data_IF_434721366722
#
_entry.id   IF_434721366722
#
_cell.length_a   1.000
_cell.length_b   1.000
_cell.length_c   1.000
_cell.angle_alpha   90.00
_cell.angle_beta   90.00
_cell.angle_gamma   90.00
#
_symmetry.space_group_name_H-M   'P 1'
#
loop_
_entity.id
_entity.type
_entity.pdbx_description
1 polymer ?
#
# COMPACT_ATOMS: atom_id res chain seq x y z
N UNK A 1 7.93 -61.68 24.63
CA UNK A 1 7.23 -60.90 25.81
C UNK A 1 6.57 -60.00 25.40
N UNK A 2 5.07 -60.38 25.76
CA UNK A 2 4.34 -58.93 25.35
C UNK A 2 3.95 -58.14 26.93
N UNK A 3 4.37 -57.33 26.24
CA UNK A 3 3.97 -56.19 27.46
C UNK A 3 3.10 -54.78 27.17
N UNK A 4 3.06 -54.02 28.60
CA UNK A 4 1.91 -53.12 28.14
C UNK A 4 3.08 -51.80 28.09
N UNK A 5 3.48 -50.90 27.77
CA UNK A 5 4.44 -50.09 28.08
C UNK A 5 3.97 -48.48 28.03
N UNK A 6 4.15 -47.66 28.93
CA UNK A 6 3.62 -46.55 28.98
C UNK A 6 4.50 -45.45 29.45
N UNK A 7 4.32 -44.51 28.19
CA UNK A 7 5.65 -43.65 28.32
C UNK A 7 5.00 -42.47 29.15
N UNK A 8 6.00 -41.44 29.10
CA UNK A 8 5.40 -40.06 29.66
C UNK A 8 4.31 -39.29 28.63
N UNK A 9 2.90 -38.89 29.32
CA UNK A 9 1.86 -38.24 28.18
C UNK A 9 1.75 -39.10 27.06
N UNK A 10 2.05 -40.37 27.11
CA UNK A 10 1.38 -40.93 25.91
C UNK A 10 0.14 -41.75 26.32
N UNK A 11 -0.34 -42.38 25.78
CA UNK A 11 -1.32 -43.64 26.18
C UNK A 11 -1.11 -44.88 26.67
N UNK A 12 -1.23 -46.05 27.04
CA UNK A 12 -0.56 -46.83 27.42
C UNK A 12 -0.48 -47.65 25.87
N UNK A 13 0.12 -48.70 25.81
CA UNK A 13 0.55 -49.32 24.54
C UNK A 13 0.77 -50.94 24.38
N UNK A 14 0.35 -51.94 23.87
CA UNK A 14 1.05 -53.21 23.97
C UNK A 14 2.17 -53.36 22.90
N UNK A 15 3.70 -53.94 23.59
CA UNK A 15 4.67 -54.54 22.63
C UNK A 15 5.54 -55.49 22.73
N UNK A 16 5.53 -56.02 21.91
CA UNK A 16 6.14 -57.07 22.13
C UNK A 16 8.05 -57.11 21.87
N UNK A 17 8.63 -57.81 23.01
CA UNK A 17 9.87 -57.62 23.12
C UNK A 17 10.79 -58.32 23.41
N UNK A 18 11.83 -58.96 23.21
CA UNK A 18 12.60 -60.72 23.06
C UNK A 18 12.57 -61.02 24.85
N UNK A 19 12.78 -60.03 26.15
CA UNK A 19 12.45 -60.31 26.93
C UNK A 19 14.03 -60.16 27.92
N UNK A 20 14.77 -60.37 27.15
CA UNK A 20 16.33 -59.95 27.65
C UNK A 20 16.64 -58.78 28.63
N UNK A 21 16.92 -58.81 29.36
CA UNK A 21 17.70 -57.60 30.32
C UNK A 21 18.33 -56.67 29.36
N UNK A 22 18.73 -56.45 28.48
CA UNK A 22 19.02 -55.42 27.96
C UNK A 22 18.08 -54.89 27.07
N UNK A 23 16.30 -55.60 26.43
CA UNK A 23 15.68 -54.97 26.05
C UNK A 23 14.87 -54.45 26.63
N UNK A 24 14.88 -54.81 28.30
CA UNK A 24 13.96 -54.14 29.36
C UNK A 24 14.72 -53.12 29.86
N UNK A 25 16.05 -52.79 29.74
CA UNK A 25 16.90 -51.71 30.25
C UNK A 25 16.77 -50.65 29.36
N UNK A 26 16.98 -51.00 28.13
CA UNK A 26 16.44 -49.93 26.31
C UNK A 26 15.25 -49.36 26.89
N UNK A 27 14.52 -49.78 27.07
CA UNK A 27 13.21 -49.36 26.89
C UNK A 27 13.00 -48.13 28.00
N UNK A 28 13.23 -48.70 29.45
CA UNK A 28 13.19 -48.13 30.30
C UNK A 28 14.25 -46.65 30.57
N UNK A 29 15.25 -46.75 29.96
CA UNK A 29 16.33 -45.74 29.79
C UNK A 29 17.50 -46.03 30.87
N UNK A 30 17.73 -47.38 31.57
CA UNK A 30 18.59 -47.17 32.17
C UNK A 30 18.65 -48.67 32.99
N UNK A 31 19.24 -48.62 34.16
CA UNK A 31 19.06 -49.80 35.30
C UNK A 31 17.60 -50.29 35.56
N UNK A 32 16.93 -51.36 35.59
CA UNK A 32 15.65 -51.20 35.90
C UNK A 32 15.65 -51.94 37.13
N UNK A 33 14.36 -51.25 37.94
CA UNK A 33 13.61 -51.92 38.71
C UNK A 33 12.33 -52.26 38.80
N UNK A 34 11.81 -53.45 39.95
CA UNK A 34 10.83 -54.22 40.03
C UNK A 34 10.12 -53.80 41.03
N UNK A 35 8.64 -52.95 40.51
CA UNK A 35 7.94 -52.67 41.79
C UNK A 35 6.57 -53.63 41.65
N UNK A 36 5.93 -53.78 42.85
CA UNK A 36 4.61 -54.93 42.51
C UNK A 36 3.73 -54.19 43.73
N UNK A 37 3.11 -53.10 42.75
CA UNK A 37 1.92 -52.23 43.75
C UNK A 37 0.55 -52.33 43.36
N UNK A 38 0.49 -53.81 42.44
CA UNK A 38 -1.18 -54.44 42.84
C UNK A 38 -0.88 -55.82 43.18
N UNK A 39 -2.19 -56.66 43.59
CA UNK A 39 -2.65 -57.44 43.91
C UNK A 39 -3.05 -58.44 42.51
N UNK A 40 -2.51 -58.60 41.51
CA UNK A 40 -2.22 -59.54 40.39
C UNK A 40 -0.89 -59.76 40.62
N UNK A 41 -0.33 -60.97 39.78
CA UNK A 41 0.87 -61.70 40.13
C UNK A 41 1.47 -61.18 38.45
N UNK A 42 1.73 -59.63 38.90
CA UNK A 42 2.31 -58.41 37.55
C UNK A 42 2.70 -57.59 38.57
N UNK A 43 4.39 -57.28 37.66
CA UNK A 43 5.14 -56.17 38.14
C UNK A 43 5.27 -55.32 37.14
N UNK A 44 5.70 -54.03 37.57
CA UNK A 44 5.98 -52.75 37.15
C UNK A 44 7.28 -52.34 37.55
N UNK A 45 7.82 -52.40 35.71
CA UNK A 45 9.63 -52.02 35.37
C UNK A 45 9.87 -51.01 35.10
N UNK A 46 10.70 -50.15 35.70
CA UNK A 46 10.80 -48.73 35.86
C UNK A 46 12.37 -48.63 36.14
N UNK A 47 12.96 -47.33 35.46
CA UNK A 47 14.27 -47.07 35.74
C UNK A 47 14.45 -47.21 37.41
N UNK A 48 15.20 -47.36 37.92
CA UNK A 48 15.86 -47.74 39.42
C UNK A 48 16.21 -46.27 39.74
N UNK A 49 16.80 -45.13 38.70
CA UNK A 49 17.48 -44.33 39.18
C UNK A 49 16.47 -43.21 38.32
N UNK A 50 15.16 -43.19 37.96
CA UNK A 50 14.84 -42.63 37.31
C UNK A 50 14.30 -40.72 37.45
N UNK A 51 13.98 -41.05 39.00
CA UNK A 51 13.98 -39.90 39.66
C UNK A 51 15.33 -39.27 40.04
N UNK A 52 16.40 -39.73 40.26
CA UNK A 52 17.59 -39.21 40.56
C UNK A 52 18.60 -38.49 39.20
N UNK A 53 17.74 -39.18 38.53
CA UNK A 53 18.37 -38.60 36.71
C UNK A 53 17.77 -37.61 35.72
N UNK A 54 16.30 -36.87 36.63
CA UNK A 54 15.54 -36.20 36.39
C UNK A 54 14.42 -36.80 34.91
N UNK A 55 14.18 -37.93 34.73
CA UNK A 55 13.08 -38.51 33.63
C UNK A 55 11.61 -37.47 33.89
N UNK A 56 11.24 -37.16 32.80
CA UNK A 56 10.07 -36.65 32.97
C UNK A 56 8.47 -37.95 33.51
N UNK A 57 8.22 -36.93 34.56
CA UNK A 57 7.31 -37.79 35.42
C UNK A 57 6.05 -38.26 34.63
N UNK A 58 5.82 -39.64 35.47
CA UNK A 58 4.83 -40.45 34.41
C UNK A 58 3.20 -40.67 35.27
N UNK A 59 3.20 -41.67 35.89
CA UNK A 59 2.17 -42.27 36.47
C UNK A 59 1.86 -42.29 37.77
N UNK A 60 1.29 -41.82 39.01
CA UNK A 60 1.36 -42.34 40.21
C UNK A 60 1.00 -43.56 40.25
N UNK A 61 1.99 -44.44 41.50
CA UNK A 61 1.19 -45.38 42.35
C UNK A 61 0.31 -45.17 43.54
N UNK A 62 -0.87 -45.65 43.60
CA UNK A 62 -2.01 -45.36 44.27
C UNK A 62 -2.01 -46.98 45.42
N UNK A 63 -2.13 -46.74 46.68
CA UNK A 63 -2.28 -47.83 47.29
C UNK A 63 -3.92 -48.49 47.03
N UNK A 64 -3.58 -49.68 46.94
CA UNK A 64 -4.73 -50.30 46.38
C UNK A 64 -6.16 -50.34 47.45
N UNK A 65 -6.31 -50.13 48.46
CA UNK A 65 -7.01 -50.04 49.68
C UNK A 65 -7.67 -48.79 49.86
N UNK A 66 -6.65 -47.70 50.06
CA UNK A 66 -7.08 -46.59 50.31
C UNK A 66 -7.10 -45.01 48.78
N UNK A 67 -6.77 -45.41 47.72
CA UNK A 67 -6.52 -45.04 46.58
C UNK A 67 -5.17 -43.83 46.57
N UNK A 68 -4.93 -43.73 47.99
CA UNK A 68 -3.79 -42.64 47.86
C UNK A 68 -2.66 -43.07 47.47
N UNK A 69 -2.47 -41.69 46.79
CA UNK A 69 -0.75 -41.62 46.36
C UNK A 69 0.15 -41.83 46.84
N UNK A 70 1.73 -43.25 46.78
CA UNK A 70 2.64 -43.66 48.11
C UNK A 70 3.47 -43.13 46.76
N UNK A 71 3.75 -43.12 45.64
CA UNK A 71 4.82 -42.87 45.21
C UNK A 71 4.47 -42.27 43.48
N UNK A 72 5.28 -41.84 42.85
CA UNK A 72 5.44 -41.61 41.36
C UNK A 72 6.16 -42.24 40.61
N UNK A 73 5.96 -42.84 39.46
CA UNK A 73 7.20 -43.50 38.19
C UNK A 73 7.46 -42.33 37.57
N UNK A 74 8.79 -42.01 37.48
CA UNK A 74 9.63 -41.11 36.80
C UNK A 74 10.13 -42.13 35.36
N UNK A 75 9.90 -41.16 34.09
CA UNK A 75 10.42 -42.21 32.85
C UNK A 75 9.20 -42.93 32.26
N UNK A 76 9.73 -43.87 31.65
CA UNK A 76 9.12 -44.83 30.50
C UNK A 76 8.80 -46.23 31.64
N UNK A 77 8.04 -46.83 31.34
CA UNK A 77 8.16 -47.60 32.72
C UNK A 77 7.35 -49.13 31.58
N UNK A 78 7.10 -49.86 31.89
CA UNK A 78 6.14 -51.21 31.34
C UNK A 78 5.42 -51.85 32.43
N UNK A 79 4.75 -53.05 32.26
CA UNK A 79 3.92 -53.96 32.96
C UNK A 79 3.76 -55.33 32.32
N UNK A 80 4.74 -56.22 32.97
CA UNK A 80 4.69 -57.73 32.81
C UNK A 80 4.08 -58.29 33.67
N UNK A 81 3.74 -59.81 33.05
CA UNK A 81 3.62 -60.59 34.42
C UNK A 81 4.31 -61.50 34.87
N UNK A 82 4.59 -61.55 36.15
CA UNK A 82 5.03 -61.65 37.65
C UNK A 82 5.04 -63.39 38.69
N UNK A 83 4.88 -64.54 37.53
CA UNK A 83 4.28 -65.31 38.69
C UNK A 83 5.25 -65.83 39.63
N UNK A 84 4.70 -66.34 40.90
CA UNK A 84 4.97 -66.01 42.42
C UNK A 84 5.98 -67.59 42.76
N UNK A 85 5.98 -68.36 41.46
CA UNK A 85 7.22 -69.41 41.18
C UNK A 85 8.06 -69.48 39.94
N UNK A 86 8.05 -68.22 39.23
CA UNK A 86 9.25 -68.17 38.76
C UNK A 86 9.86 -67.14 39.08
N UNK A 87 11.45 -67.38 38.10
CA UNK A 87 12.22 -66.37 38.30
C UNK A 87 12.12 -65.52 37.24
N UNK A 88 11.47 -65.80 36.32
CA UNK A 88 11.46 -64.80 35.05
C UNK A 88 10.04 -63.93 35.00
N UNK A 89 10.58 -62.95 34.26
CA UNK A 89 8.78 -61.98 33.80
C UNK A 89 8.62 -62.54 32.49
N UNK A 90 7.41 -62.67 32.37
CA UNK A 90 6.51 -63.20 31.37
C UNK A 90 5.79 -62.25 30.52
N UNK A 91 5.11 -63.02 29.64
CA UNK A 91 4.18 -62.12 29.00
C UNK A 91 3.00 -61.94 29.63
N UNK A 92 2.48 -60.01 29.22
CA UNK A 92 1.01 -60.12 30.08
C UNK A 92 0.00 -60.40 29.20
N UNK A 93 -0.94 -61.71 29.85
CA UNK A 93 -1.88 -61.74 29.29
C UNK A 93 -3.04 -61.21 28.91
N UNK A 94 -3.94 -61.01 27.54
CA UNK A 94 -4.69 -59.83 27.03
C UNK A 94 -5.95 -59.11 28.15
N UNK A 95 -6.20 -60.02 29.11
CA UNK A 95 -7.03 -59.78 30.01
C UNK A 95 -6.51 -58.15 31.03
N UNK A 96 -5.39 -58.68 31.44
CA UNK A 96 -4.48 -57.81 32.49
C UNK A 96 -4.18 -56.60 31.46
N UNK A 97 -3.56 -56.84 30.16
CA UNK A 97 -3.04 -55.51 29.16
C UNK A 97 -4.16 -54.77 29.10
N UNK A 98 -5.68 -55.27 29.12
CA UNK A 98 -7.06 -54.44 29.06
C UNK A 98 -7.06 -53.38 30.17
N UNK A 99 -7.40 -54.15 31.55
CA UNK A 99 -7.81 -53.50 32.43
C UNK A 99 -6.10 -52.83 33.14
N UNK A 100 -5.19 -52.68 32.95
CA UNK A 100 -3.84 -51.97 32.97
C UNK A 100 -3.75 -50.69 31.96
N UNK A 101 -4.50 -51.02 30.86
CA UNK A 101 -4.54 -50.08 29.72
C UNK A 101 -5.72 -48.85 30.46
N UNK A 102 -6.60 -48.97 31.03
CA UNK A 102 -7.47 -48.65 31.45
C UNK A 102 -6.76 -47.87 32.40
N UNK A 103 -6.48 -48.10 33.52
CA UNK A 103 -5.64 -47.72 34.60
C UNK A 103 -4.65 -46.85 34.37
N UNK A 104 -4.20 -47.27 33.48
CA UNK A 104 -3.20 -45.83 33.14
C UNK A 104 -3.07 -45.20 32.05
N UNK A 105 -4.80 -45.29 31.46
CA UNK A 105 -4.96 -43.66 30.44
C UNK A 105 -4.90 -42.74 31.30
N UNK A 106 -4.59 -41.52 30.14
CA UNK A 106 -4.96 -40.17 30.18
C UNK A 106 -6.24 -39.45 30.25
N UNK A 107 -7.05 -39.80 30.61
CA UNK A 107 -8.49 -38.78 30.67
C UNK A 107 -8.35 -37.58 30.95
N UNK A 108 -7.73 -36.95 31.54
CA UNK A 108 -7.38 -35.59 31.67
C UNK A 108 -6.31 -35.19 32.09
N UNK A 109 -5.71 -34.22 31.51
CA UNK A 109 -4.46 -33.78 31.78
C UNK A 109 -4.74 -32.05 32.38
N UNK A 110 -3.72 -31.65 32.64
CA UNK A 110 -3.42 -30.28 33.26
C UNK A 110 -2.55 -29.09 32.28
N UNK A 111 -3.68 -28.14 32.39
CA UNK A 111 -3.72 -26.92 31.53
C UNK A 111 -2.63 -26.11 32.21
N UNK A 112 -1.36 -25.69 31.73
CA UNK A 112 -0.16 -25.28 31.90
C UNK A 112 -0.28 -24.08 32.31
N UNK A 113 -0.64 -23.10 31.72
CA UNK A 113 -1.05 -21.69 32.99
C UNK A 113 -2.18 -21.69 33.62
N UNK A 114 -3.00 -22.16 33.87
CA UNK A 114 -4.05 -22.05 34.87
C UNK A 114 -3.68 -23.06 35.73
N UNK A 115 -3.42 -24.28 35.49
CA UNK A 115 -3.16 -25.53 36.47
C UNK A 115 -4.32 -26.23 36.89
N UNK A 116 -5.63 -25.87 35.81
CA UNK A 116 -6.77 -26.57 36.16
C UNK A 116 -7.08 -27.98 35.13
N UNK A 117 -7.76 -29.57 35.93
CA UNK A 117 -7.62 -30.71 34.58
C UNK A 117 -8.92 -30.31 33.95
N UNK A 118 -8.22 -30.89 32.75
CA UNK A 118 -9.51 -31.15 31.38
C UNK A 118 -9.33 -32.16 30.77
N UNK A 119 -10.31 -32.63 30.58
CA UNK A 119 -10.28 -33.72 29.26
C UNK A 119 -8.90 -33.51 28.73
N UNK A 120 -8.38 -34.75 27.86
CA UNK A 120 -7.60 -34.65 26.89
C UNK A 120 -7.60 -33.80 25.34
N UNK A 121 -8.82 -34.08 25.17
CA UNK A 121 -9.16 -33.66 23.86
C UNK A 121 -9.59 -32.34 23.79
N UNK A 122 -10.09 -32.09 24.97
CA UNK A 122 -10.30 -30.35 25.25
C UNK A 122 -8.91 -29.21 25.55
N UNK A 123 -7.82 -29.99 25.34
CA UNK A 123 -7.01 -28.97 25.71
C UNK A 123 -6.20 -29.08 24.15
N UNK A 124 -5.44 -27.70 23.86
CA UNK A 124 -4.48 -27.46 22.91
C UNK A 124 -3.26 -27.58 22.90
N UNK A 125 -2.19 -28.03 22.09
CA UNK A 125 -0.82 -28.15 22.53
C UNK A 125 -0.54 -27.04 21.50
N UNK A 126 0.73 -26.37 22.47
CA UNK A 126 1.00 -24.37 21.63
C UNK A 126 2.36 -24.36 22.08
N UNK A 127 3.50 -24.68 21.23
CA UNK A 127 4.56 -24.16 21.61
C UNK A 127 5.07 -24.93 22.79
N UNK A 128 5.14 -26.32 22.97
CA UNK A 128 5.41 -27.02 23.93
C UNK A 128 3.84 -26.95 25.35
N UNK A 129 3.61 -26.19 25.13
CA UNK A 129 2.52 -26.15 26.00
C UNK A 129 1.26 -26.91 26.20
N UNK A 130 0.43 -27.01 26.90
CA UNK A 130 -1.24 -27.39 27.35
C UNK A 130 -2.15 -26.58 27.38
N UNK A 131 -3.07 -25.63 26.93
CA UNK A 131 -3.31 -24.90 27.30
C UNK A 131 -5.05 -25.52 27.22
N UNK A 132 -6.13 -24.78 28.02
CA UNK A 132 -7.28 -24.92 27.73
C UNK A 132 -7.91 -24.09 26.78
N UNK A 133 -9.05 -23.89 26.35
CA UNK A 133 -9.54 -22.90 25.43
C UNK A 133 -9.12 -21.38 26.00
N UNK A 134 -9.78 -21.35 27.58
CA UNK A 134 -9.99 -20.24 27.51
C UNK A 134 -8.37 -19.40 27.88
N UNK A 135 -7.58 -20.21 27.63
CA UNK A 135 -5.88 -19.42 28.43
C UNK A 135 -5.57 -19.41 26.93
N UNK A 136 -5.84 -20.29 26.07
CA UNK A 136 -4.98 -20.30 24.55
C UNK A 136 -5.65 -18.75 24.05
N UNK A 137 -7.14 -18.33 24.31
CA UNK A 137 -7.58 -17.80 23.60
C UNK A 137 -7.20 -16.38 23.83
N UNK A 138 -6.96 -16.36 25.69
CA UNK A 138 -6.27 -15.08 26.30
C UNK A 138 -4.89 -15.00 26.02
N UNK A 139 -4.12 -15.65 25.58
CA UNK A 139 -2.66 -15.98 25.92
C UNK A 139 -2.20 -15.50 24.29
N UNK A 140 -2.70 -15.85 23.14
CA UNK A 140 -2.33 -16.10 22.12
C UNK A 140 -3.50 -15.00 20.78
N UNK A 141 -3.02 -14.34 20.03
CA UNK A 141 -3.51 -14.30 19.22
C UNK A 141 -2.97 -14.47 17.79
N UNK A 142 -4.03 -14.38 16.66
CA UNK A 142 -3.45 -14.46 15.19
C UNK A 142 -2.84 -13.25 14.29
N UNK A 143 -2.14 -13.70 13.87
CA UNK A 143 -1.64 -12.69 12.98
C UNK A 143 -2.08 -12.03 11.53
N UNK A 144 -2.57 -10.88 11.45
CA UNK A 144 -3.54 -10.35 10.40
C UNK A 144 -3.24 -10.46 8.97
N UNK A 145 -2.33 -10.78 9.06
CA UNK A 145 -0.85 -11.08 7.72
C UNK A 145 -1.59 -12.84 7.10
N UNK A 146 -0.82 -13.54 8.06
CA UNK A 146 -0.70 -15.11 7.57
C UNK A 146 -1.71 -15.79 8.30
N UNK A 147 -2.17 -15.52 9.36
CA UNK A 147 -3.59 -16.09 9.85
C UNK A 147 -2.52 -17.14 11.08
N UNK A 148 -1.31 -17.42 11.51
CA UNK A 148 -0.33 -17.67 12.27
C UNK A 148 -0.92 -17.26 13.34
N UNK A 149 -0.82 -18.27 14.91
CA UNK A 149 -1.23 -18.18 16.01
C UNK A 149 0.20 -17.73 16.51
N UNK A 150 0.40 -17.16 17.55
CA UNK A 150 1.16 -16.12 18.28
C UNK A 150 1.16 -16.20 19.58
N UNK A 151 1.72 -15.71 19.86
CA UNK A 151 1.97 -15.40 21.94
C UNK A 151 1.90 -13.60 21.84
N UNK A 152 0.47 -13.42 22.60
CA UNK A 152 0.75 -11.81 22.56
C UNK A 152 1.86 -11.14 22.64
N UNK A 153 2.69 -11.52 23.85
CA UNK A 153 3.83 -11.17 24.02
C UNK A 153 4.57 -11.41 23.05
N UNK A 154 5.16 -11.74 21.95
CA UNK A 154 5.11 -12.33 20.65
C UNK A 154 4.99 -11.35 19.35
N UNK A 155 4.05 -10.19 19.74
CA UNK A 155 3.22 -9.65 18.99
C UNK A 155 4.09 -8.77 18.07
N UNK A 156 4.52 -8.23 16.99
CA UNK A 156 5.67 -7.43 16.43
C UNK A 156 4.66 -5.98 15.60
N UNK A 157 3.47 -6.49 15.77
CA UNK A 157 1.97 -5.47 15.46
C UNK A 157 2.12 -4.42 16.50
N UNK A 158 0.81 -4.03 16.08
CA UNK A 158 -0.07 -3.32 17.07
C UNK A 158 -1.14 -3.85 17.79
N UNK A 159 -1.82 -3.21 18.79
CA UNK A 159 -2.88 -3.83 19.67
C UNK A 159 -4.47 -4.13 17.85
N UNK A 160 -4.31 -3.18 16.95
CA UNK A 160 -5.30 -2.99 16.09
C UNK A 160 -4.77 -4.19 15.09
N UNK A 161 -3.47 -4.62 14.61
CA UNK A 161 -3.05 -5.18 13.65
C UNK A 161 -1.79 -6.15 14.38
N UNK A 162 -2.31 -7.14 15.13
CA UNK A 162 -1.35 -8.00 15.18
C UNK A 162 -0.69 -8.93 13.96
N UNK A 163 0.69 -9.01 14.59
CA UNK A 163 1.53 -9.58 13.50
C UNK A 163 2.74 -10.21 13.90
N UNK A 164 3.31 -11.50 13.31
CA UNK A 164 4.65 -12.37 13.62
C UNK A 164 5.76 -11.37 13.16
N UNK A 165 6.76 -11.93 13.69
CA UNK A 165 7.88 -11.37 13.06
C UNK A 165 8.14 -11.12 12.01
N UNK A 166 8.27 -12.95 11.36
CA UNK A 166 8.47 -12.62 9.91
C UNK A 166 7.67 -12.16 9.29
N UNK A 167 6.00 -11.70 9.31
CA UNK A 167 5.55 -10.48 8.49
C UNK A 167 5.20 -8.91 9.03
N UNK A 168 6.00 -8.62 9.95
CA UNK A 168 6.94 -7.50 10.55
C UNK A 168 7.71 -7.14 9.72
N UNK A 169 8.94 -8.22 9.75
CA UNK A 169 10.22 -7.66 9.00
C UNK A 169 10.26 -7.99 7.63
N UNK A 170 9.34 -8.35 6.68
CA UNK A 170 9.04 -8.54 5.23
C UNK A 170 7.98 -7.52 4.81
N UNK A 171 6.97 -7.08 5.80
CA UNK A 171 5.98 -6.39 4.77
C UNK A 171 5.73 -4.48 5.72
N UNK A 172 6.42 -4.86 6.78
CA UNK A 172 5.92 -3.76 7.94
C UNK A 172 7.20 -3.08 8.36
N UNK A 173 6.83 -1.39 8.69
CA UNK A 173 7.77 -1.15 9.53
C UNK A 173 7.40 0.23 10.42
N UNK A 174 7.44 0.45 11.60
CA UNK A 174 7.01 1.55 12.13
C UNK A 174 7.67 3.31 11.61
N UNK A 175 7.07 4.03 11.70
CA UNK A 175 7.25 4.98 11.26
C UNK A 175 8.47 5.81 12.48
N UNK A 176 9.40 6.46 11.89
CA UNK A 176 10.56 6.83 12.96
C UNK A 176 9.96 8.43 13.66
N UNK A 177 8.60 9.02 13.29
CA UNK A 177 8.26 10.25 14.08
C UNK A 177 7.11 9.36 15.41
N UNK A 178 6.45 8.92 14.48
CA UNK A 178 5.26 8.72 15.47
C UNK A 178 4.79 7.35 16.28
N UNK A 179 5.48 6.79 16.00
CA UNK A 179 5.72 4.95 16.40
C UNK A 179 4.63 4.53 15.50
N UNK A 180 3.90 4.82 14.57
CA UNK A 180 2.62 3.99 13.79
C UNK A 180 3.17 2.83 13.23
N UNK A 181 2.32 1.47 12.82
CA UNK A 181 2.79 0.75 12.01
C UNK A 181 2.09 0.70 10.78
N UNK A 182 3.49 0.93 10.08
CA UNK A 182 3.38 1.70 8.57
C UNK A 182 3.62 0.01 7.44
N UNK A 183 3.12 -0.15 6.31
CA UNK A 183 3.34 -1.17 5.19
C UNK A 183 4.43 -0.51 4.31
N UNK A 184 5.32 -1.24 4.32
CA UNK A 184 7.14 -0.82 3.81
C UNK A 184 6.38 -0.16 2.33
N UNK A 185 5.50 -0.86 1.44
CA UNK A 185 5.17 -0.18 0.59
C UNK A 185 4.78 1.30 0.59
N UNK A 186 3.49 1.83 1.74
CA UNK A 186 3.15 2.95 2.21
C UNK A 186 4.05 3.67 2.65
N UNK A 187 5.55 3.13 2.86
CA UNK A 187 6.96 3.94 3.66
C UNK A 187 7.48 4.94 2.97
N UNK A 188 7.34 6.08 3.28
CA UNK A 188 8.54 7.40 2.80
C UNK A 188 9.92 6.93 3.54
N UNK A 189 10.98 7.34 2.81
CA UNK A 189 11.55 7.91 3.45
C UNK A 189 12.51 9.46 3.65
N UNK A 190 12.82 9.64 4.23
CA UNK A 190 13.55 10.70 4.75
C UNK A 190 14.67 11.10 5.71
N UNK A 191 16.01 11.28 4.73
CA UNK A 191 17.39 11.48 5.98
C UNK A 191 16.88 12.22 7.00
N UNK A 192 17.53 12.29 8.66
CA UNK A 192 17.51 13.34 9.64
C UNK A 192 18.60 13.95 9.45
N UNK A 193 18.76 15.15 10.60
CA UNK A 193 20.30 15.31 10.92
C UNK A 193 21.65 14.90 11.19
N UNK A 194 21.59 13.37 11.82
CA UNK A 194 22.52 12.55 11.41
C UNK A 194 22.79 11.68 10.64
N UNK A 195 22.44 12.07 9.30
CA UNK A 195 23.10 11.55 7.58
C UNK A 195 22.03 11.05 7.38
N UNK A 196 21.55 9.81 8.63
CA UNK A 196 20.94 8.67 8.18
C UNK A 196 19.34 9.21 7.33
N UNK A 197 19.04 7.85 6.84
CA UNK A 197 18.03 8.05 6.28
C UNK A 197 16.51 7.33 6.98
N UNK A 198 15.18 7.60 7.37
CA UNK A 198 14.53 6.68 8.44
C UNK A 198 13.52 6.90 7.42
N UNK A 199 12.30 5.66 8.08
CA UNK A 199 10.89 5.37 7.28
C UNK A 199 9.91 6.62 8.16
N UNK A 200 8.52 7.26 7.40
CA UNK A 200 7.64 7.68 7.99
C UNK A 200 6.97 7.27 7.36
N UNK A 201 5.61 7.39 8.35
CA UNK A 201 4.17 7.73 7.52
C UNK A 201 3.64 8.68 6.42
N UNK A 202 3.11 8.90 5.64
CA UNK A 202 2.46 10.13 5.11
C UNK A 202 2.44 11.57 6.06
N UNK A 203 1.64 11.03 6.75
CA UNK A 203 1.63 12.43 7.72
C UNK A 203 3.09 13.30 8.38
N UNK A 204 3.53 12.43 8.75
CA UNK A 204 4.72 12.62 9.02
C UNK A 204 5.69 12.63 8.39
N UNK A 205 5.74 12.25 7.18
CA UNK A 205 6.58 12.64 5.73
C UNK A 205 6.53 14.29 5.56
N UNK A 206 5.16 14.64 5.14
CA UNK A 206 4.70 15.80 4.92
C UNK A 206 4.69 16.57 5.53
N UNK A 207 4.95 16.33 7.06
CA UNK A 207 4.82 17.42 8.10
C UNK A 207 6.53 17.93 7.98
N UNK A 208 6.97 17.16 7.91
CA UNK A 208 8.62 17.39 7.26
C UNK A 208 9.11 18.17 6.48
N UNK A 209 7.97 18.18 5.49
CA UNK A 209 8.00 18.81 4.00
C UNK A 209 7.86 20.11 4.35
N UNK A 210 6.79 20.92 5.04
CA UNK A 210 5.96 21.69 5.55
C UNK A 210 6.71 23.10 6.40
N UNK A 211 8.44 22.87 6.02
CA UNK A 211 9.29 23.69 6.35
C UNK A 211 10.35 24.19 5.23
N UNK A 212 10.37 23.87 3.84
CA UNK A 212 11.06 24.66 2.88
C UNK A 212 10.06 24.92 1.81
N UNK A 213 10.11 26.16 0.96
CA UNK A 213 9.85 27.14 0.37
C UNK A 213 9.43 26.02 -1.01
N UNK A 214 10.82 25.31 -1.29
CA UNK A 214 10.45 24.16 -2.29
C UNK A 214 10.11 23.27 -1.83
N UNK A 215 9.23 22.25 -2.53
CA UNK A 215 9.22 20.73 -1.82
C UNK A 215 10.17 20.06 -2.89
N UNK A 216 10.09 18.59 -2.16
CA UNK A 216 10.60 17.94 -3.29
C UNK A 216 9.58 17.54 -4.55
N UNK A 217 10.03 16.42 -5.64
CA UNK A 217 9.36 16.71 -6.83
C UNK A 217 8.63 15.50 -6.90
N UNK A 218 8.48 15.16 -5.33
CA UNK A 218 6.86 13.80 -5.78
C UNK A 218 6.47 14.46 -4.72
N UNK A 219 6.35 15.55 -4.60
CA UNK A 219 5.25 16.12 -2.97
C UNK A 219 4.14 17.04 -4.14
N UNK A 220 3.02 16.25 -3.36
CA UNK A 220 1.82 16.31 -3.65
C UNK A 220 0.89 16.08 -2.63
N UNK A 221 0.21 17.13 -1.96
CA UNK A 221 -0.83 17.99 -1.06
C UNK A 221 -2.39 17.21 -1.41
N UNK A 222 -2.75 17.12 0.27
CA UNK A 222 -4.25 16.89 -0.66
C UNK A 222 -4.96 18.22 -1.35
N UNK A 223 -5.61 17.78 -2.73
CA UNK A 223 -6.21 18.89 -3.65
C UNK A 223 -7.40 19.90 -3.30
N UNK A 224 -6.66 21.25 -2.61
CA UNK A 224 -7.68 21.97 -2.15
C UNK A 224 -8.44 22.80 -3.20
N UNK A 225 -9.93 22.13 -3.45
CA UNK A 225 -10.44 22.82 -4.30
C UNK A 225 -11.17 24.29 -4.32
N UNK A 226 -11.09 25.45 -5.75
CA UNK A 226 -11.11 26.68 -5.44
C UNK A 226 -11.64 27.12 -6.36
N UNK A 227 -13.09 27.85 -6.07
CA UNK A 227 -14.11 28.57 -6.87
C UNK A 227 -15.49 27.58 -7.03
N UNK A 228 -16.53 28.24 -7.69
CA UNK A 228 -17.70 27.53 -7.53
C UNK A 228 -18.08 26.11 -8.72
N UNK A 229 -18.25 25.42 -9.46
CA UNK A 229 -18.16 24.75 -10.44
C UNK A 229 -17.54 23.12 -10.61
N UNK A 230 -17.69 22.37 -11.82
CA UNK A 230 -17.65 20.83 -12.03
C UNK A 230 -16.34 20.90 -12.23
N UNK A 231 -15.75 22.40 -13.33
CA UNK A 231 -14.37 21.77 -14.12
C UNK A 231 -12.99 22.69 -13.64
N UNK A 232 -12.17 21.78 -12.37
CA UNK A 232 -11.03 22.68 -12.23
C UNK A 232 -10.36 22.45 -12.93
N UNK A 233 -9.10 23.38 -13.02
CA UNK A 233 -8.25 23.36 -13.48
C UNK A 233 -6.82 23.67 -12.59
N UNK A 234 -5.87 22.53 -12.19
CA UNK A 234 -4.38 22.80 -11.57
C UNK A 234 -3.44 23.14 -13.03
N UNK A 235 -2.89 24.19 -12.46
CA UNK A 235 -1.74 24.58 -13.44
C UNK A 235 -0.18 24.33 -12.58
N UNK A 236 0.60 23.50 -13.49
CA UNK A 236 2.10 24.10 -13.06
C UNK A 236 2.59 24.72 -13.85
N UNK A 237 3.10 25.16 -13.46
CA UNK A 237 4.35 26.68 -14.47
C UNK A 237 5.76 26.70 -13.92
N UNK A 238 6.55 26.36 -14.92
CA UNK A 238 8.32 25.88 -14.82
C UNK A 238 8.42 27.09 -15.01
N UNK A 239 9.30 27.87 -14.08
CA UNK A 239 10.52 29.08 -14.17
C UNK A 239 11.84 28.46 -14.11
N UNK A 240 12.81 29.20 -14.55
CA UNK A 240 14.17 29.12 -14.67
C UNK A 240 14.84 30.17 -15.34
N UNK A 241 16.26 30.12 -14.42
CA UNK A 241 17.41 31.02 -15.37
C UNK A 241 17.41 31.98 -14.03
N UNK A 242 17.21 31.73 -12.35
CA UNK A 242 17.45 32.54 -11.27
C UNK A 242 17.69 31.48 -10.45
N UNK A 243 17.98 30.65 -10.55
CA UNK A 243 17.87 29.74 -8.94
C UNK A 243 16.78 28.64 -8.69
N UNK A 244 17.03 27.70 -8.34
CA UNK A 244 16.17 26.58 -7.54
C UNK A 244 16.36 27.81 -6.04
N UNK A 245 15.56 28.07 -5.93
CA UNK A 245 15.96 29.56 -4.36
C UNK A 245 14.50 29.82 -3.66
N UNK A 246 14.79 29.44 -2.70
CA UNK A 246 13.82 29.13 -1.68
C UNK A 246 13.29 30.26 -0.92
N UNK A 247 14.15 31.87 -0.92
CA UNK A 247 13.52 33.15 -0.72
C UNK A 247 13.08 33.61 -2.01
N UNK A 248 13.11 33.34 -3.13
CA UNK A 248 12.24 33.23 -4.23
C UNK A 248 11.11 32.74 -4.41
N UNK A 249 10.85 31.29 -4.14
CA UNK A 249 9.76 30.44 -3.69
C UNK A 249 8.66 31.02 -3.09
N UNK A 250 9.47 31.56 -1.69
CA UNK A 250 8.44 32.19 -0.78
C UNK A 250 7.85 33.24 -0.82
N UNK A 251 8.97 34.26 -1.72
CA UNK A 251 8.19 35.58 -2.45
C UNK A 251 6.93 35.23 -3.20
N UNK A 252 6.87 34.32 -4.39
CA UNK A 252 5.77 33.50 -5.03
C UNK A 252 4.67 33.19 -4.20
N UNK A 253 5.05 32.36 -3.20
CA UNK A 253 3.75 31.73 -2.47
C UNK A 253 3.13 33.09 -1.53
N UNK A 254 4.06 33.98 -0.99
CA UNK A 254 3.84 34.90 0.29
C UNK A 254 2.44 36.05 -0.72
N UNK A 255 2.37 35.97 -2.80
CA UNK A 255 1.64 36.80 -3.41
C UNK A 255 0.28 35.67 -3.74
N UNK A 256 0.77 34.95 -3.26
CA UNK A 256 -0.54 33.30 -4.24
C UNK A 256 -1.50 33.30 -3.17
N UNK A 257 -0.88 32.85 -1.51
CA UNK A 257 -1.38 32.71 -0.59
C UNK A 257 -1.89 33.69 0.00
N UNK A 258 -1.53 35.12 0.40
CA UNK A 258 -1.64 36.22 1.11
C UNK A 258 -2.47 36.79 1.74
N UNK A 259 -3.60 36.02 1.15
CA UNK A 259 -5.03 36.06 1.77
C UNK A 259 -5.77 35.15 2.47
N UNK A 260 -4.65 34.33 3.23
CA UNK A 260 -4.28 33.16 4.08
C UNK A 260 -4.90 32.37 3.38
N UNK A 261 -5.72 32.00 2.43
CA UNK A 261 -5.83 30.88 1.26
C UNK A 261 -4.78 30.33 0.37
N UNK A 262 -4.72 28.49 1.45
CA UNK A 262 -3.57 28.22 0.25
C UNK A 262 -4.00 28.25 -1.31
N UNK A 263 -3.40 28.97 -2.26
CA UNK A 263 -3.44 28.37 -3.73
C UNK A 263 -2.42 27.74 -4.32
N UNK A 264 -1.07 27.84 -4.04
CA UNK A 264 -0.16 27.40 -5.03
C UNK A 264 1.02 27.27 -3.98
N UNK A 265 1.42 26.23 -4.18
CA UNK A 265 3.01 25.45 -3.80
C UNK A 265 4.36 25.33 -4.58
N UNK A 266 5.58 25.72 -4.15
CA UNK A 266 6.84 25.17 -5.36
C UNK A 266 6.90 23.90 -4.71
N UNK A 267 7.75 23.67 -6.29
CA UNK A 267 8.26 22.25 -6.16
C UNK A 267 9.72 21.83 -6.74
N UNK A 268 10.79 21.44 -6.43
CA UNK A 268 11.81 20.91 -7.52
C UNK A 268 11.53 20.68 -8.81
N UNK A 269 11.71 20.60 -9.81
CA UNK A 269 11.74 19.83 -11.47
C UNK A 269 13.18 19.60 -11.77
N UNK A 270 13.05 18.58 -11.63
CA UNK A 270 14.58 17.96 -12.25
C UNK A 270 14.58 17.90 -14.20
N UNK A 271 13.72 18.58 -14.83
CA UNK A 271 14.21 19.03 -16.25
C UNK A 271 14.30 20.12 -16.14
N UNK A 272 14.51 21.34 -15.10
CA UNK A 272 15.16 22.81 -15.39
C UNK A 272 16.18 22.65 -15.00
N UNK A 273 17.16 23.50 -15.29
CA UNK A 273 18.63 23.68 -15.33
C UNK A 273 18.57 24.68 -13.75
N UNK A 274 18.22 25.77 -13.40
CA UNK A 274 17.95 26.50 -12.12
C UNK A 274 17.00 27.28 -12.10
N UNK A 275 16.39 26.52 -11.71
CA UNK A 275 15.06 27.02 -11.57
C UNK A 275 13.82 26.01 -10.56
N UNK A 276 12.51 26.07 -10.85
CA UNK A 276 11.59 25.59 -10.03
C UNK A 276 10.13 25.68 -10.55
N UNK A 277 9.28 24.63 -10.05
CA UNK A 277 7.96 24.70 -10.63
C UNK A 277 6.94 24.89 -9.54
N UNK A 278 6.01 26.33 -10.16
CA UNK A 278 5.03 26.64 -9.63
C UNK A 278 3.78 26.18 -9.37
N UNK A 279 2.65 25.32 -8.42
CA UNK A 279 1.83 24.35 -9.08
C UNK A 279 0.37 24.81 -7.73
N UNK A 280 -0.43 25.24 -8.83
CA UNK A 280 -1.91 25.27 -8.29
C UNK A 280 -2.20 24.20 -7.73
N UNK A 281 -3.10 24.54 -6.35
CA UNK A 281 -4.24 23.59 -6.06
C UNK A 281 -5.17 23.43 -7.49
N UNK A 282 -6.39 22.60 -7.58
CA UNK A 282 -7.61 22.88 -8.55
C UNK A 282 -8.32 24.29 -8.52
N UNK A 283 -8.34 25.16 -9.52
CA UNK A 283 -9.15 26.18 -9.21
C UNK A 283 -10.16 26.25 -11.02
N UNK A 284 -11.01 26.55 -10.32
CA UNK A 284 -12.58 27.07 -11.38
C UNK A 284 -11.78 27.99 -12.31
N UNK A 285 -12.12 28.05 -13.80
CA UNK A 285 -11.46 29.27 -14.43
C UNK A 285 -11.92 30.74 -14.30
N UNK A 286 -13.14 30.87 -13.61
CA UNK A 286 -14.18 32.17 -13.21
C UNK A 286 -12.83 32.74 -11.56
N UNK A 287 -12.07 31.58 -10.64
CA UNK A 287 -11.09 31.57 -9.75
C UNK A 287 -9.81 32.11 -9.89
N UNK A 288 -9.20 31.66 -10.68
CA UNK A 288 -8.20 31.88 -11.50
C UNK A 288 -8.07 32.88 -12.26
N UNK A 289 -9.29 34.16 -12.81
CA UNK A 289 -9.48 34.94 -12.99
C UNK A 289 -9.48 36.48 -12.16
N UNK A 290 -10.28 35.75 -11.20
CA UNK A 290 -10.92 36.74 -10.10
C UNK A 290 -9.96 36.82 -9.03
N UNK A 291 -9.56 35.62 -8.72
CA UNK A 291 -8.87 35.46 -7.11
C UNK A 291 -7.63 35.13 -7.15
N UNK A 292 -6.88 34.34 -7.72
CA UNK A 292 -5.61 34.12 -8.19
C UNK A 292 -4.90 35.25 -8.60
N UNK A 293 -3.90 35.78 -7.87
CA UNK A 293 -3.13 37.08 -8.12
C UNK A 293 -2.22 36.49 -9.53
N UNK A 294 -2.37 36.12 -10.34
CA UNK A 294 -1.42 35.39 -11.46
C UNK A 294 -0.63 36.63 -12.05
N UNK A 295 -1.26 38.08 -12.22
CA UNK A 295 -0.59 38.91 -12.80
C UNK A 295 0.49 39.61 -11.94
N UNK A 296 0.42 39.93 -10.24
CA UNK A 296 1.49 40.03 -9.26
C UNK A 296 2.43 38.72 -9.23
N UNK A 297 1.89 37.74 -9.46
CA UNK A 297 3.08 36.22 -9.13
C UNK A 297 3.86 36.56 -10.59
N UNK A 298 3.99 36.37 -11.60
CA UNK A 298 3.93 36.46 -12.96
C UNK A 298 5.04 37.56 -13.03
N UNK A 299 4.50 38.94 -12.47
CA UNK A 299 5.23 40.60 -12.42
C UNK A 299 6.53 40.08 -11.48
N UNK A 300 6.60 39.49 -10.35
CA UNK A 300 7.46 39.13 -9.40
C UNK A 300 8.58 38.14 -9.63
N UNK A 301 8.05 37.10 -10.39
CA UNK A 301 9.06 36.20 -11.05
C UNK A 301 10.14 37.32 -12.14
N UNK A 302 9.34 37.70 -13.23
CA UNK A 302 10.18 38.22 -13.89
C UNK A 302 11.58 39.34 -12.98
N UNK A 303 10.49 40.17 -11.86
CA UNK A 303 11.44 41.28 -11.20
C UNK A 303 12.73 40.10 -10.42
N UNK A 304 12.60 38.96 -10.57
CA UNK A 304 13.58 37.90 -9.54
C UNK A 304 14.63 37.31 -10.19
N UNK A 305 14.79 37.86 -11.52
CA UNK A 305 15.32 37.35 -12.64
C UNK A 305 14.40 36.18 -13.38
N UNK A 306 13.70 35.89 -13.17
CA UNK A 306 13.04 34.45 -13.75
C UNK A 306 12.76 34.56 -15.10
N UNK A 307 13.32 33.37 -15.98
CA UNK A 307 12.81 33.06 -16.88
C UNK A 307 11.40 31.85 -17.44
N UNK A 308 11.01 31.75 -18.56
CA UNK A 308 10.03 30.83 -18.70
C UNK A 308 9.64 30.91 -20.09
N UNK A 309 9.34 31.35 -21.39
CA UNK A 309 9.49 30.75 -22.67
C UNK A 309 10.66 30.98 -23.38
N UNK A 310 11.64 31.97 -22.48
CA UNK A 310 13.14 31.97 -23.18
C UNK A 310 14.42 30.88 -22.95
N UNK A 311 13.93 30.13 -21.42
CA UNK A 311 14.93 29.10 -21.34
C UNK A 311 14.92 27.82 -21.88
N UNK A 312 13.92 27.59 -22.64
CA UNK A 312 13.58 26.69 -23.94
C UNK A 312 13.20 25.41 -23.06
N UNK A 313 13.50 24.99 -22.07
CA UNK A 313 12.83 23.54 -21.74
C UNK A 313 11.48 23.92 -20.72
N UNK A 314 11.52 25.26 -20.36
CA UNK A 314 10.22 25.22 -19.54
C UNK A 314 8.33 25.10 -19.70
N UNK A 315 7.55 24.09 -19.41
CA UNK A 315 6.39 23.71 -19.37
C UNK A 315 5.43 24.91 -19.37
N UNK A 316 4.51 24.68 -19.71
CA UNK A 316 2.99 25.14 -18.83
C UNK A 316 2.15 23.91 -19.00
N UNK A 317 2.20 23.00 -17.64
CA UNK A 317 1.27 21.97 -17.76
C UNK A 317 -0.39 22.46 -16.90
N UNK A 318 -1.30 21.79 -17.75
CA UNK A 318 -2.62 22.05 -17.11
C UNK A 318 -3.05 20.63 -17.12
N UNK A 319 -3.74 20.39 -15.80
CA UNK A 319 -4.62 19.46 -15.35
C UNK A 319 -6.19 19.44 -15.23
N UNK A 320 -7.10 18.45 -16.04
CA UNK A 320 -8.15 18.65 -16.02
C UNK A 320 -9.16 17.80 -15.19
N UNK A 321 -10.17 18.11 -14.24
CA UNK A 321 -10.60 17.11 -13.17
C UNK A 321 -11.46 16.32 -14.25
N UNK A 322 -11.14 14.31 -14.36
CA UNK A 322 -11.80 13.24 -15.26
C UNK A 322 -13.74 13.92 -15.15
N UNK A 323 -13.93 14.16 -13.73
CA UNK A 323 -15.38 14.23 -13.65
C UNK A 323 -15.78 15.34 -13.54
N UNK A 324 -15.20 16.25 -14.00
CA UNK A 324 -15.94 17.69 -15.29
C UNK A 324 -16.30 16.96 -16.61
N UNK A 325 -15.89 15.59 -16.77
CA UNK A 325 -16.49 14.88 -18.30
C UNK A 325 -17.80 14.14 -17.97
N UNK A 326 -18.13 13.43 -16.92
CA UNK A 326 -19.36 12.27 -16.44
C UNK A 326 -18.92 11.99 -15.71
N UNK A 327 -20.36 11.21 -14.97
CA UNK A 327 -20.31 9.90 -13.80
C UNK A 327 -19.48 9.42 -14.23
N UNK A 328 -19.50 8.56 -15.13
CA UNK A 328 -19.16 7.40 -15.34
C UNK A 328 -17.65 7.26 -15.99
N UNK A 329 -17.22 6.01 -16.32
CA UNK A 329 -15.63 6.31 -16.95
C UNK A 329 -15.95 6.07 -18.59
N UNK A 330 -16.85 5.16 -19.07
CA UNK A 330 -17.59 5.04 -20.38
C UNK A 330 -18.00 6.70 -20.78
N UNK A 331 -18.62 7.71 -20.04
CA UNK A 331 -19.57 9.15 -20.70
C UNK A 331 -17.72 9.87 -20.40
N UNK A 332 -16.97 9.72 -19.42
CA UNK A 332 -15.35 10.22 -19.28
C UNK A 332 -14.72 9.88 -20.69
N UNK A 333 -14.27 8.71 -21.24
CA UNK A 333 -13.70 8.42 -22.13
C UNK A 333 -14.22 8.81 -23.25
N UNK A 334 -15.33 8.81 -23.57
CA UNK A 334 -16.06 9.54 -24.61
C UNK A 334 -15.62 10.67 -24.95
N UNK A 335 -16.12 11.56 -23.73
CA UNK A 335 -15.52 13.39 -24.02
C UNK A 335 -14.15 13.06 -24.23
N UNK A 336 -13.60 12.50 -23.23
CA UNK A 336 -11.83 12.52 -23.73
C UNK A 336 -11.19 11.95 -24.92
N UNK A 337 -12.37 11.17 -25.88
CA UNK A 337 -12.17 10.49 -27.44
C UNK A 337 -12.02 11.59 -27.86
N UNK A 338 -12.98 12.89 -27.69
CA UNK A 338 -13.25 14.11 -28.57
C UNK A 338 -12.23 14.98 -28.52
N UNK A 339 -11.45 15.68 -26.53
CA UNK A 339 -10.79 16.24 -26.43
C UNK A 339 -9.41 15.63 -27.70
N UNK A 340 -9.08 14.36 -27.40
CA UNK A 340 -7.84 13.89 -28.19
C UNK A 340 -7.97 13.68 -30.09
N UNK A 341 -9.28 13.79 -30.51
CA UNK A 341 -9.83 13.89 -31.47
C UNK A 341 -9.63 15.47 -32.04
N UNK A 342 -10.15 16.37 -31.17
CA UNK A 342 -10.34 17.75 -31.58
C UNK A 342 -8.18 18.29 -31.69
N UNK A 343 -7.35 18.04 -30.93
CA UNK A 343 -6.12 17.65 -30.71
C UNK A 343 -5.26 17.65 -32.09
N UNK A 344 -5.40 16.11 -32.43
CA UNK A 344 -5.02 15.64 -33.69
C UNK A 344 -5.83 16.18 -35.03
N UNK A 345 -6.48 16.71 -35.21
CA UNK A 345 -6.93 17.28 -36.45
C UNK A 345 -6.78 18.68 -36.50
N UNK A 346 -6.80 19.76 -35.07
CA UNK A 346 -6.21 21.07 -34.98
C UNK A 346 -4.67 20.97 -34.83
N UNK A 347 -3.71 20.19 -34.82
CA UNK A 347 -2.64 19.94 -34.66
C UNK A 347 -1.49 21.38 -34.79
N UNK A 348 -1.71 21.79 -36.08
CA UNK A 348 -0.83 22.85 -36.93
C UNK A 348 -1.32 24.31 -35.92
N UNK A 349 -2.41 24.37 -35.85
CA UNK A 349 -2.93 25.67 -34.99
C UNK A 349 -2.17 25.36 -33.36
N UNK A 350 -2.41 24.10 -32.79
CA UNK A 350 -2.12 23.98 -31.33
C UNK A 350 -0.80 24.30 -31.27
N UNK A 351 0.01 23.39 -32.46
CA UNK A 351 1.52 23.80 -32.54
C UNK A 351 1.88 25.13 -32.07
N UNK A 352 0.93 25.92 -33.18
CA UNK A 352 0.92 27.37 -33.42
C UNK A 352 1.05 28.44 -32.00
N UNK A 353 -0.42 28.08 -31.56
CA UNK A 353 -0.74 28.40 -30.06
C UNK A 353 0.48 28.32 -28.89
N UNK A 354 1.18 26.59 -29.23
CA UNK A 354 1.43 26.26 -28.14
C UNK A 354 2.79 26.96 -27.62
N UNK A 355 3.62 27.83 -28.56
CA UNK A 355 4.90 28.16 -28.91
C UNK A 355 6.25 27.39 -29.26
N UNK A 356 5.63 26.06 -29.29
CA UNK A 356 6.66 24.91 -29.78
C UNK A 356 6.52 24.87 -31.03
N UNK A 357 8.27 23.98 -31.36
CA UNK A 357 8.26 23.51 -32.45
C UNK A 357 7.62 22.43 -32.24
N UNK A 358 7.76 21.72 -33.40
CA UNK A 358 7.65 20.08 -34.16
C UNK A 358 8.64 18.86 -32.97
N UNK A 359 9.77 19.71 -33.20
CA UNK A 359 11.13 19.25 -32.69
C UNK A 359 10.73 18.57 -31.18
N UNK A 360 10.26 20.08 -30.70
CA UNK A 360 10.24 19.90 -29.13
C UNK A 360 9.44 19.22 -28.83
N UNK A 361 8.18 18.91 -29.41
CA UNK A 361 6.92 18.57 -28.94
C UNK A 361 7.22 16.92 -29.10
N UNK A 362 7.65 16.15 -30.26
CA UNK A 362 8.27 15.41 -30.12
C UNK A 362 9.07 14.53 -28.93
N UNK A 363 9.89 15.24 -28.28
CA UNK A 363 10.89 14.91 -26.86
C UNK A 363 9.97 15.07 -25.76
N UNK A 364 9.39 16.17 -25.79
CA UNK A 364 8.71 16.58 -24.01
C UNK A 364 7.24 16.01 -24.22
N UNK A 365 6.19 15.97 -25.41
CA UNK A 365 4.72 16.36 -25.42
C UNK A 365 4.48 15.62 -26.61
N UNK A 366 4.70 14.28 -26.75
CA UNK A 366 4.37 13.79 -28.57
C UNK A 366 2.81 13.54 -28.68
N UNK A 367 2.58 13.88 -29.77
CA UNK A 367 1.00 13.34 -30.37
C UNK A 367 0.60 12.13 -30.73
N UNK A 368 -0.19 11.75 -30.41
CA UNK A 368 -1.01 9.98 -30.89
C UNK A 368 -0.98 9.57 -31.72
N UNK A 369 -0.93 10.81 -33.02
CA UNK A 369 -1.47 10.48 -34.33
C UNK A 369 -2.81 10.35 -34.77
N UNK A 370 -3.21 10.72 -35.73
CA UNK A 370 -4.70 11.50 -36.03
C UNK A 370 -5.36 10.11 -36.49
N UNK A 371 -6.31 9.39 -36.33
CA UNK A 371 -7.46 8.42 -36.17
C UNK A 371 -8.63 9.29 -36.73
N UNK A 372 -9.02 8.54 -37.55
CA UNK A 372 -10.67 9.03 -38.35
C UNK A 372 -11.79 9.28 -37.43
N UNK A 373 -11.85 8.12 -36.32
CA UNK A 373 -12.78 7.64 -35.05
C UNK A 373 -12.11 8.33 -33.95
N UNK A 374 -12.42 9.06 -32.75
CA UNK A 374 -12.72 9.64 -31.94
C UNK A 374 -11.95 8.40 -30.47
N UNK A 375 -13.05 6.96 -30.74
CA UNK A 375 -12.86 6.35 -30.17
C UNK A 375 -11.70 5.34 -30.23
N UNK A 376 -11.33 4.81 -31.92
CA UNK A 376 -9.94 4.81 -32.18
C UNK A 376 -9.27 5.10 -31.51
N UNK A 377 -8.85 6.58 -31.86
CA UNK A 377 -8.04 7.39 -31.12
C UNK A 377 -7.99 7.26 -29.43
N UNK A 378 -8.82 6.93 -28.70
CA UNK A 378 -8.34 7.05 -27.49
C UNK A 378 -8.00 5.71 -27.29
N UNK A 379 -8.38 4.36 -27.93
CA UNK A 379 -7.93 3.15 -27.48
C UNK A 379 -6.80 3.12 -27.88
N UNK A 380 -5.81 3.58 -28.71
CA UNK A 380 -4.87 3.84 -29.59
C UNK A 380 -3.87 4.21 -28.02
N UNK A 381 -4.19 5.52 -28.10
CA UNK A 381 -3.71 6.30 -26.76
C UNK A 381 -3.64 5.52 -25.11
N UNK A 382 -4.98 5.15 -24.76
CA UNK A 382 -4.16 3.87 -23.62
C UNK A 382 -3.62 2.93 -23.87
N UNK A 383 -3.77 2.39 -24.94
CA UNK A 383 -2.90 1.23 -25.41
C UNK A 383 -0.97 1.67 -25.48
N UNK A 384 -1.18 3.17 -25.77
CA UNK A 384 0.47 3.80 -26.15
C UNK A 384 0.39 4.40 -24.62
N UNK A 385 -0.35 4.28 -23.66
CA UNK A 385 -0.05 4.87 -22.13
C UNK A 385 1.16 3.97 -22.33
N UNK A 386 1.36 2.68 -22.62
CA UNK A 386 3.05 2.54 -22.12
C UNK A 386 4.10 2.94 -22.74
N UNK A 387 4.00 4.29 -23.32
CA UNK A 387 4.87 4.86 -24.34
C UNK A 387 5.26 6.27 -23.01
N UNK A 388 4.62 6.24 -21.82
CA UNK A 388 5.18 7.02 -20.58
C UNK A 388 4.24 8.78 -20.55
N UNK A 389 4.57 9.05 -19.67
CA UNK A 389 4.26 10.58 -19.30
C UNK A 389 3.71 11.66 -20.52
N UNK A 390 5.02 11.72 -21.54
CA UNK A 390 5.44 12.70 -22.36
C UNK A 390 4.96 12.62 -23.92
N UNK A 391 2.96 12.75 -23.54
CA UNK A 391 2.17 12.81 -24.28
C UNK A 391 1.57 14.26 -24.80
N UNK A 392 0.97 15.20 -25.47
CA UNK A 392 0.69 16.61 -24.95
C UNK A 392 -0.86 16.29 -24.99
N UNK A 393 -1.28 15.13 -24.42
CA UNK A 393 -2.54 15.01 -23.35
C UNK A 393 -2.69 13.98 -22.72
N UNK A 394 -1.53 13.90 -21.47
CA UNK A 394 -1.48 12.78 -20.69
C UNK A 394 -2.55 12.29 -19.94
N UNK A 395 -2.79 10.88 -20.15
CA UNK A 395 -4.17 10.37 -19.45
C UNK A 395 -4.00 9.27 -18.51
N UNK A 396 -2.27 9.27 -17.91
CA UNK A 396 -2.08 8.31 -17.06
C UNK A 396 -2.39 8.88 -15.66
N UNK A 397 -2.57 9.91 -15.41
CA UNK A 397 -3.32 10.17 -13.71
C UNK A 397 -4.98 9.68 -13.88
N UNK A 398 -4.99 9.01 -12.66
CA UNK A 398 -6.28 8.54 -12.30
C UNK A 398 -7.17 9.77 -12.23
N UNK A 399 -7.53 10.77 -11.42
CA UNK A 399 -8.47 11.96 -11.29
C UNK A 399 -8.18 12.78 -12.40
N UNK A 400 -7.54 13.15 -13.54
CA UNK A 400 -7.34 14.07 -13.83
C UNK A 400 -6.52 13.91 -15.56
N UNK A 401 -7.00 14.99 -16.72
CA UNK A 401 -6.21 14.41 -17.89
C UNK A 401 -4.92 15.79 -17.73
N UNK A 402 -4.01 15.93 -17.92
CA UNK A 402 -3.01 16.45 -18.29
C UNK A 402 -2.31 17.15 -19.58
N UNK A 403 -2.70 18.28 -20.23
CA UNK A 403 -2.38 19.05 -21.00
C UNK A 403 -0.74 19.29 -20.76
N UNK A 404 -0.09 19.00 -21.62
CA UNK A 404 1.80 19.17 -21.98
C UNK A 404 2.03 19.90 -23.00
N UNK A 405 1.25 20.09 -23.86
CA UNK A 405 1.51 20.57 -24.94
C UNK A 405 2.30 22.03 -24.91
N UNK A 406 2.05 23.25 -24.53
CA UNK A 406 2.12 24.63 -24.24
C UNK A 406 3.43 25.04 -23.50
N UNK A 407 3.91 25.75 -24.00
CA UNK A 407 5.32 26.43 -23.62
C UNK A 407 5.31 27.15 -22.36
N UNK A 408 6.11 27.11 -21.39
CA UNK A 408 5.88 28.06 -19.77
C UNK A 408 5.93 29.37 -20.26
N UNK A 409 5.47 30.43 -19.38
CA UNK A 409 5.41 31.61 -20.09
C UNK A 409 5.11 32.78 -18.48
N UNK A 410 5.81 33.99 -18.72
CA UNK A 410 5.45 34.92 -17.32
C UNK A 410 4.50 36.02 -18.28
N UNK A 411 3.95 35.60 -19.46
CA UNK A 411 2.72 36.65 -19.34
C UNK A 411 1.38 36.75 -18.92
N UNK A 412 0.38 37.05 -18.40
CA UNK A 412 -0.41 36.86 -18.04
C UNK A 412 -1.96 36.61 -18.83
N UNK A 413 -1.67 37.46 -19.95
CA UNK A 413 -2.64 37.51 -20.90
C UNK A 413 -2.55 35.70 -21.81
N UNK A 414 -1.27 35.29 -22.23
CA UNK A 414 -0.90 33.82 -22.69
C UNK A 414 -1.22 32.89 -21.43
N UNK A 415 -1.02 33.36 -20.15
CA UNK A 415 -1.33 32.24 -19.08
C UNK A 415 -2.53 31.65 -18.96
N UNK A 416 -3.93 32.59 -19.14
CA UNK A 416 -5.15 32.77 -19.29
C UNK A 416 -6.16 32.63 -20.49
N UNK A 417 -5.11 33.20 -21.80
CA UNK A 417 -5.27 32.51 -22.67
C UNK A 417 -5.09 30.80 -23.15
N UNK A 418 -4.56 30.40 -22.47
CA UNK A 418 -4.25 28.89 -22.66
C UNK A 418 -5.62 28.26 -21.66
N UNK A 419 -5.65 28.91 -20.30
CA UNK A 419 -6.85 28.21 -19.42
C UNK A 419 -8.18 28.55 -20.46
N UNK A 420 -8.68 29.62 -21.00
CA UNK A 420 -9.56 29.67 -21.73
C UNK A 420 -9.80 28.81 -23.53
N UNK A 421 -8.71 28.41 -23.99
CA UNK A 421 -8.95 27.92 -24.55
C UNK A 421 -9.24 26.43 -24.24
N UNK A 422 -8.60 25.43 -23.39
CA UNK A 422 -8.59 24.38 -22.97
C UNK A 422 -9.81 24.48 -22.63
N UNK A 423 -10.56 25.17 -21.38
CA UNK A 423 -12.12 25.05 -21.16
C UNK A 423 -13.09 25.85 -22.54
N UNK A 424 -13.07 26.36 -23.42
CA UNK A 424 -13.31 26.11 -24.81
C UNK A 424 -13.33 24.65 -25.45
N UNK A 425 -12.35 24.21 -25.40
CA UNK A 425 -11.82 22.73 -25.90
C UNK A 425 -12.85 21.75 -24.76
N UNK A 426 -12.99 21.91 -23.80
CA UNK A 426 -13.63 20.79 -22.78
C UNK A 426 -15.12 20.83 -22.90
N UNK A 427 -15.84 22.23 -23.12
CA UNK A 427 -17.07 22.26 -23.69
C UNK A 427 -17.38 21.75 -25.16
N UNK A 428 -16.66 22.49 -25.90
CA UNK A 428 -16.74 21.48 -27.18
C UNK A 428 -16.97 19.69 -26.97
N UNK A 429 -16.02 19.19 -26.50
CA UNK A 429 -15.86 18.12 -26.38
C UNK A 429 -17.09 17.47 -25.56
N UNK A 430 -17.76 18.31 -24.61
CA UNK A 430 -18.70 18.07 -23.29
C UNK A 430 -19.83 17.98 -24.01
N UNK A 431 -20.18 19.26 -24.80
CA UNK A 431 -21.75 19.19 -25.26
C UNK A 431 -21.86 19.02 -27.15
N UNK A 432 -20.72 18.71 -27.55
CA UNK A 432 -20.78 18.18 -28.97
C UNK A 432 -21.12 16.72 -29.22
N UNK A 433 -22.01 16.18 -30.42
CA UNK A 433 -21.29 14.74 -30.61
C UNK A 433 -20.03 14.98 -31.39
N UNK A 434 -19.52 13.45 -31.95
CA UNK A 434 -18.05 12.98 -32.45
C UNK A 434 -18.16 13.70 -33.81
N UNK A 435 -19.81 13.40 -34.48
CA UNK A 435 -19.85 14.13 -36.50
C UNK A 435 -19.58 15.43 -36.14
N UNK A 436 -20.28 16.04 -35.16
CA UNK A 436 -20.24 17.92 -34.92
C UNK A 436 -18.80 18.01 -34.79
N UNK A 437 -17.98 17.66 -33.56
CA UNK A 437 -16.69 17.77 -33.77
C UNK A 437 -15.87 17.41 -35.04
N UNK A 438 -16.16 16.22 -35.38
CA UNK A 438 -15.61 16.41 -36.91
C UNK A 438 -15.95 16.82 -38.34
N UNK A 439 -17.13 17.94 -38.14
CA UNK A 439 -17.40 18.54 -38.94
C UNK A 439 -17.03 20.22 -38.46
N UNK A 440 -16.99 20.59 -37.22
CA UNK A 440 -16.09 21.59 -36.65
C UNK A 440 -14.81 21.95 -37.60
N UNK A 441 -14.30 22.79 -38.64
CA UNK A 441 -13.43 23.27 -38.52
C UNK A 441 -12.60 24.70 -37.44
N UNK A 442 -11.58 24.74 -37.20
CA UNK A 442 -10.30 26.09 -36.59
C UNK A 442 -11.39 27.15 -36.50
N UNK A 443 -11.77 27.25 -38.30
CA UNK A 443 -12.14 28.58 -37.95
C UNK A 443 -13.56 29.33 -37.68
N UNK A 444 -14.40 27.80 -37.83
CA UNK A 444 -15.44 27.84 -36.89
C UNK A 444 -15.56 27.70 -35.04
N UNK A 445 -14.45 27.08 -35.11
CA UNK A 445 -14.40 27.06 -33.21
C UNK A 445 -13.82 28.16 -32.98
N UNK A 446 -12.69 28.83 -33.68
CA UNK A 446 -12.57 29.88 -32.65
C UNK A 446 -13.59 31.50 -32.87
N UNK A 447 -14.04 31.75 -34.19
CA UNK A 447 -15.45 32.32 -34.42
C UNK A 447 -16.49 32.37 -32.85
N UNK A 448 -16.46 31.05 -32.11
CA UNK A 448 -17.12 30.92 -31.18
C UNK A 448 -16.17 31.23 -29.85
N UNK A 449 -14.93 31.94 -29.67
CA UNK A 449 -14.53 32.28 -28.77
C UNK A 449 -14.27 33.45 -28.65
N UNK A 450 -15.41 33.75 -27.45
CA UNK A 450 -15.50 35.24 -27.00
C UNK A 450 -14.42 35.85 -25.77
N UNK A 451 -14.06 34.70 -24.94
CA UNK A 451 -12.93 35.09 -23.88
C UNK A 451 -12.08 35.90 -24.05
N UNK A 452 -12.02 37.21 -23.52
CA UNK A 452 -10.68 38.49 -24.08
C UNK A 452 -9.15 38.22 -24.03
N UNK A 453 -8.95 37.28 -23.50
CA UNK A 453 -7.39 36.84 -23.41
C UNK A 453 -6.91 35.99 -24.41
N UNK A 454 -8.15 35.09 -24.32
CA UNK A 454 -8.02 33.93 -25.55
C UNK A 454 -8.13 34.90 -26.72
N UNK A 455 -9.41 35.47 -27.22
CA UNK A 455 -9.15 36.49 -28.64
C UNK A 455 -8.30 37.15 -28.58
N UNK A 456 -7.72 38.25 -28.27
CA UNK A 456 -6.34 39.03 -27.86
C UNK A 456 -5.55 37.95 -28.50
N UNK A 457 -4.72 36.30 -27.38
CA UNK A 457 -4.11 35.83 -27.88
C UNK A 457 -3.68 35.09 -29.50
N UNK A 458 -5.27 34.63 -29.73
CA UNK A 458 -5.54 34.02 -31.15
C UNK A 458 -5.14 34.98 -32.22
N UNK A 459 -5.17 36.67 -32.15
CA UNK A 459 -5.59 37.53 -32.95
C UNK A 459 -4.04 38.10 -32.92
N UNK A 460 -2.92 37.71 -32.00
CA UNK A 460 -1.41 38.31 -31.89
C UNK A 460 -1.32 37.02 -32.47
N UNK A 461 -1.53 35.55 -32.52
CA UNK A 461 -0.83 34.53 -33.42
C UNK A 461 -1.19 34.60 -34.53
N UNK A 462 -1.89 35.48 -35.00
CA UNK A 462 -2.94 34.92 -36.43
C UNK A 462 -3.52 33.63 -36.73
N UNK A 463 -4.42 33.58 -35.68
CA UNK A 463 -5.12 32.23 -35.59
C UNK A 463 -6.76 32.60 -35.53
N UNK A 464 -6.64 33.60 -35.15
CA UNK A 464 -8.08 34.34 -35.30
C UNK A 464 -8.75 34.96 -36.82
N UNK A 465 -9.70 34.52 -37.07
CA UNK A 465 -10.54 34.91 -38.50
C UNK A 465 -11.25 36.65 -37.95
N UNK A 466 -10.79 37.48 -38.95
CA UNK A 466 -11.78 38.55 -38.80
C UNK A 466 -13.41 38.36 -39.05
N UNK A 467 -14.07 39.09 -38.83
CA UNK A 467 -14.96 39.27 -38.86
C UNK A 467 -15.66 38.83 -40.02
N UNK A 468 -16.96 38.27 -40.67
CA UNK A 468 -17.31 38.14 -42.18
C UNK A 468 -17.54 39.39 -42.79
N UNK A 469 -17.23 40.34 -43.81
CA UNK A 469 -18.11 40.87 -44.84
C UNK A 469 -19.32 40.45 -45.46
N UNK A 470 -19.89 41.39 -45.65
CA UNK A 470 -21.21 41.38 -46.50
C UNK A 470 -20.37 40.92 -47.76
N UNK A 471 -21.26 39.12 -47.92
CA UNK A 471 -20.89 38.88 -49.42
C UNK A 471 -22.32 39.02 -50.27
N UNK A 472 -22.05 39.24 -51.66
CA UNK A 472 -22.90 39.16 -52.68
C UNK A 472 -23.16 38.21 -52.89
N UNK A 473 -24.70 37.44 -52.85
CA UNK A 473 -25.53 36.25 -53.16
C UNK A 473 -24.74 35.94 -54.64
N UNK A 474 -24.47 35.21 -54.66
CA UNK A 474 -23.83 34.18 -55.85
C UNK A 474 -25.27 33.59 -56.56
N UNK A 475 -25.38 34.20 -58.14
CA UNK A 475 -26.85 33.74 -58.55
C UNK A 475 -26.79 32.79 -59.08
#
# INVERSE_FOLDING_TARGET
MKILLIAPNAEPRPVEIDGSLASMQDLVGGLIEAVYPFSDHVALICNDEGKLIGLPQNRPLKHPETGEIYDIVYGTFFVCSAPADSEHFESLPDDLIEKYSKVFALPKLVCTNCGEEFPKDELYPFSGELLCPDCLEAKTVLCSHCGERIWRDDNAGDESTPLCQDCYDRHYTNCHSCGDLIRISQTYYACESDGNEYPFCYDCYTSRASRKPIQDYYYKPEPLFRGDGDRYFGVELEVDGAGEDDDNAAEVMSIANGNGIENLYCKHDGSLDDGFEMVTHPMTLSYHQAEMPWAAILRKAVQMGYTSHQAGTCGLHVHVNRNAFGETEAQQDAVIARILYFFEKNWEELLKFSRRTQHQLDQWAARYGYKDQPKELLDHAKKSAHAGRYTSVNLTNKNTIEFRIFRGTLKYNTLIATLQLLDRICDVALFMSDEQVKAMSWTTFVSGCTQPELVQYLKERRLYVNEPVESEAEV
#
